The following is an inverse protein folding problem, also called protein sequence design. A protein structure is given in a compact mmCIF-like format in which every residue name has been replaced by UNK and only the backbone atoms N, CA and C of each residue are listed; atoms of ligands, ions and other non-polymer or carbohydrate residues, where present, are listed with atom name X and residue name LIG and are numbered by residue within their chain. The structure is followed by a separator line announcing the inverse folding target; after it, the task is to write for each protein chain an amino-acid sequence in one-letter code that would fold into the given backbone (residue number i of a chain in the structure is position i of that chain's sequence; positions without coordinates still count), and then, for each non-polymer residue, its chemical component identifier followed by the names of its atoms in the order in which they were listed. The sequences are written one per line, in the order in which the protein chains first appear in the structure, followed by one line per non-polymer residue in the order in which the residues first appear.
data_IF_084869029019
#
_entry.id   IF_084869029019
#
_cell.length_a   1.000
_cell.length_b   1.000
_cell.length_c   1.000
_cell.angle_alpha   90.00
_cell.angle_beta   90.00
_cell.angle_gamma   90.00
#
_symmetry.space_group_name_H-M   'P 1'
#
loop_
_entity.id
_entity.type
_entity.pdbx_description
1 polymer ?
#
# COMPACT_ATOMS: atom_id res chain seq x y z
N UNK A 1 -23.62 12.87 9.91
CA UNK A 1 -22.41 12.47 9.57
C UNK A 1 -22.05 10.57 10.24
N UNK A 2 -22.94 9.89 11.22
CA UNK A 2 -23.10 9.13 11.52
C UNK A 2 -23.99 7.98 11.02
N UNK A 3 -25.21 8.10 10.50
CA UNK A 3 -26.05 7.44 9.60
C UNK A 3 -25.61 6.71 8.32
N UNK A 4 -24.49 7.58 7.53
CA UNK A 4 -23.96 6.67 6.07
C UNK A 4 -22.71 5.62 7.06
N UNK A 5 -22.16 6.02 7.87
CA UNK A 5 -21.28 4.78 8.54
C UNK A 5 -22.11 3.80 8.87
N UNK A 6 -23.14 3.85 9.54
CA UNK A 6 -24.18 2.84 10.02
C UNK A 6 -24.72 2.00 8.48
N UNK A 7 -24.80 2.72 7.33
CA UNK A 7 -25.49 2.08 6.25
C UNK A 7 -24.71 1.64 5.57
N UNK A 8 -23.31 2.34 5.86
CA UNK A 8 -22.07 1.03 4.73
C UNK A 8 -21.54 -0.37 5.61
N UNK A 9 -21.52 0.01 6.98
CA UNK A 9 -21.08 -0.82 7.68
C UNK A 9 -22.30 -2.35 7.60
N UNK A 10 -23.82 -1.79 7.46
CA UNK A 10 -25.02 -3.03 7.28
C UNK A 10 -24.80 -3.40 5.81
N UNK A 11 -24.26 -2.82 4.89
CA UNK A 11 -24.38 -3.39 3.29
C UNK A 11 -22.75 -3.89 3.04
N UNK A 12 -21.72 -4.30 4.25
CA UNK A 12 -20.71 -4.42 3.76
C UNK A 12 -20.63 -6.00 3.56
N UNK A 13 -19.79 -6.77 2.52
CA UNK A 13 -19.59 -7.87 2.02
C UNK A 13 -19.29 -9.06 3.61
N UNK A 14 -19.06 -8.29 4.34
CA UNK A 14 -17.90 -9.17 5.80
C UNK A 14 -19.04 -9.54 7.18
N UNK A 15 -20.69 -8.98 6.71
CA UNK A 15 -21.04 -9.24 7.85
C UNK A 15 -21.48 -10.70 8.44
N UNK A 16 -21.32 -11.56 7.53
CA UNK A 16 -20.98 -13.06 8.30
C UNK A 16 -20.17 -13.75 7.50
N UNK A 17 -19.52 -15.12 8.35
CA UNK A 17 -18.90 -16.01 7.73
C UNK A 17 -19.53 -16.92 6.77
N UNK A 18 -20.23 -17.16 6.12
CA UNK A 18 -21.46 -17.81 5.44
C UNK A 18 -21.85 -16.68 4.36
N UNK A 19 -20.69 -15.91 3.54
CA UNK A 19 -21.84 -15.23 2.87
C UNK A 19 -22.06 -15.64 1.29
N UNK A 20 -23.10 -15.58 0.55
CA UNK A 20 -22.91 -16.49 -0.95
C UNK A 20 -23.47 -14.55 -1.82
N UNK A 21 -22.54 -14.99 -2.85
CA UNK A 21 -22.28 -13.82 -3.35
C UNK A 21 -23.52 -14.05 -4.54
N UNK A 22 -24.65 -12.83 -4.25
CA UNK A 22 -25.38 -13.05 -5.63
C UNK A 22 -24.72 -12.50 -6.65
N UNK A 23 -24.36 -13.32 -8.17
CA UNK A 23 -23.97 -13.00 -9.42
C UNK A 23 -25.28 -12.33 -9.55
N UNK A 24 -25.46 -11.15 -9.93
CA UNK A 24 -25.97 -10.09 -11.12
C UNK A 24 -26.15 -10.87 -12.38
N UNK A 25 -27.06 -11.56 -12.78
CA UNK A 25 -26.76 -12.23 -14.22
C UNK A 25 -26.74 -10.91 -15.45
N UNK A 26 -25.59 -10.75 -16.27
CA UNK A 26 -25.67 -10.26 -17.74
C UNK A 26 -26.40 -8.96 -17.57
N UNK A 27 -26.02 -7.69 -16.81
CA UNK A 27 -26.55 -6.73 -17.66
C UNK A 27 -25.73 -5.39 -17.44
N UNK A 28 -24.30 -5.39 -18.24
CA UNK A 28 -23.27 -4.28 -17.70
C UNK A 28 -24.30 -2.92 -18.41
N UNK A 29 -24.89 -2.01 -17.92
CA UNK A 29 -25.15 -0.65 -17.69
C UNK A 29 -24.15 -0.15 -16.31
N UNK A 30 -23.26 0.31 -17.10
CA UNK A 30 -21.96 1.59 -16.42
C UNK A 30 -22.96 2.57 -15.98
N UNK A 31 -23.34 2.20 -14.16
CA UNK A 31 -23.91 3.27 -13.60
C UNK A 31 -22.84 4.04 -12.80
N UNK A 32 -22.48 5.47 -13.25
CA UNK A 32 -21.58 5.98 -12.55
C UNK A 32 -22.06 6.48 -11.37
N UNK A 33 -22.02 5.90 -9.94
CA UNK A 33 -22.68 6.31 -8.34
C UNK A 33 -21.49 7.01 -7.86
N UNK A 34 -21.78 8.13 -7.84
CA UNK A 34 -21.02 9.03 -6.78
C UNK A 34 -21.36 8.50 -5.54
N UNK A 35 -20.12 8.82 -4.63
CA UNK A 35 -20.60 8.02 -3.30
C UNK A 35 -21.29 9.06 -2.11
N UNK A 36 -21.04 10.39 -2.85
CA UNK A 36 -21.83 11.28 -1.97
C UNK A 36 -22.42 12.25 -2.81
N UNK A 37 -23.53 12.55 -2.56
CA UNK A 37 -24.72 13.65 -3.31
C UNK A 37 -23.76 14.66 -3.38
N UNK A 38 -23.36 15.85 -3.98
CA UNK A 38 -22.63 16.89 -4.07
C UNK A 38 -21.06 17.66 -4.06
N UNK A 39 -20.28 16.34 -3.60
CA UNK A 39 -18.91 16.27 -3.81
C UNK A 39 -18.18 15.80 -5.21
N UNK A 40 -17.78 16.63 -5.92
CA UNK A 40 -16.99 16.23 -6.93
C UNK A 40 -15.96 16.19 -6.26
N UNK A 41 -15.43 14.53 -5.90
CA UNK A 41 -14.49 13.89 -5.90
C UNK A 41 -13.35 13.92 -7.02
N UNK A 42 -12.67 14.71 -7.43
CA UNK A 42 -11.66 14.37 -8.46
C UNK A 42 -10.77 13.37 -8.12
N UNK A 43 -11.29 12.30 -8.45
CA UNK A 43 -10.75 11.24 -8.66
C UNK A 43 -10.15 11.27 -9.80
N UNK A 44 -8.72 11.37 -9.79
CA UNK A 44 -8.18 11.65 -11.08
C UNK A 44 -7.73 10.56 -12.09
N UNK A 45 -9.36 10.03 -12.22
CA UNK A 45 -9.39 8.74 -12.92
C UNK A 45 -11.22 8.80 -13.51
N UNK A 46 -10.87 9.36 -14.26
CA UNK A 46 -12.51 9.55 -15.11
C UNK A 46 -12.58 8.81 -16.31
N UNK A 47 -11.51 7.76 -16.49
CA UNK A 47 -11.14 7.00 -17.60
C UNK A 47 -11.41 5.73 -16.49
N UNK A 48 -12.27 4.44 -17.15
CA UNK A 48 -12.12 3.37 -17.45
C UNK A 48 -11.00 2.56 -17.86
N UNK A 49 -10.03 2.62 -16.93
CA UNK A 49 -8.95 1.69 -16.98
C UNK A 49 -8.91 0.22 -16.88
N UNK A 50 -8.83 -0.59 -18.09
CA UNK A 50 -9.27 -1.98 -18.32
C UNK A 50 -8.34 -2.36 -17.16
N UNK A 51 -8.55 -3.49 -16.23
CA UNK A 51 -8.12 -4.18 -15.89
C UNK A 51 -6.96 -5.50 -16.45
N UNK A 52 -5.79 -5.51 -16.26
CA UNK A 52 -4.68 -5.77 -16.90
C UNK A 52 -4.33 -5.23 -17.83
N UNK A 53 -4.76 -4.04 -18.38
CA UNK A 53 -3.78 -2.91 -19.26
C UNK A 53 -2.50 -2.47 -18.74
N UNK A 54 -1.28 -2.08 -20.15
CA UNK A 54 -0.44 -1.72 -19.36
C UNK A 54 -0.45 -0.74 -18.72
N UNK A 55 -1.73 0.22 -18.73
CA UNK A 55 -2.00 1.91 -18.15
C UNK A 55 -2.44 1.50 -16.66
N UNK A 56 -3.11 0.14 -16.43
CA UNK A 56 -3.41 -0.14 -15.27
C UNK A 56 -2.37 -0.23 -14.26
N UNK A 57 -1.52 -1.20 -14.54
CA UNK A 57 -0.08 -1.13 -14.44
C UNK A 57 0.61 -0.28 -14.01
N UNK A 58 0.55 1.11 -15.13
CA UNK A 58 1.67 2.28 -14.64
C UNK A 58 0.75 2.80 -13.51
N UNK A 59 -0.50 2.72 -13.40
CA UNK A 59 -1.27 3.44 -12.56
C UNK A 59 -0.57 2.62 -11.06
N UNK A 60 -1.08 1.62 -10.76
CA UNK A 60 -0.42 0.67 -9.88
C UNK A 60 0.67 1.24 -9.35
N UNK A 61 1.60 1.21 -9.70
CA UNK A 61 3.49 1.64 -9.55
C UNK A 61 3.63 3.07 -9.39
N UNK A 62 2.68 3.80 -10.14
CA UNK A 62 2.81 5.74 -9.82
C UNK A 62 1.92 5.33 -8.27
N UNK A 63 0.81 5.14 -7.91
CA UNK A 63 0.51 5.06 -6.47
C UNK A 63 1.14 4.44 -5.77
N UNK A 64 1.97 3.29 -5.88
CA UNK A 64 2.97 2.51 -4.70
C UNK A 64 3.89 3.72 -4.42
N UNK A 65 4.61 4.25 -5.79
CA UNK A 65 6.17 5.17 -5.68
C UNK A 65 5.21 6.27 -4.26
N UNK A 66 4.19 7.07 -5.00
CA UNK A 66 3.49 8.17 -4.04
C UNK A 66 3.16 7.55 -2.99
N UNK A 67 2.30 6.38 -2.34
CA UNK A 67 1.67 5.78 -0.82
C UNK A 67 2.90 5.88 -0.04
N UNK A 68 3.72 4.87 -0.81
CA UNK A 68 5.10 4.34 -0.03
C UNK A 68 5.84 5.88 0.35
N UNK A 69 6.82 6.34 -0.60
CA UNK A 69 7.43 7.26 -0.69
C UNK A 69 7.21 8.71 0.34
N UNK A 70 5.76 8.79 0.08
CA UNK A 70 5.14 9.95 1.26
C UNK A 70 5.00 9.30 2.06
N UNK A 71 4.19 7.73 2.35
CA UNK A 71 4.22 7.11 4.15
C UNK A 71 5.56 7.72 4.81
N UNK A 72 6.46 6.65 4.14
CA UNK A 72 7.87 6.12 4.85
C UNK A 72 8.66 8.00 5.08
N UNK A 73 8.70 8.76 4.02
CA UNK A 73 9.42 10.17 4.68
C UNK A 73 8.50 10.50 5.62
N UNK A 74 7.91 10.55 5.89
CA UNK A 74 6.54 11.42 7.05
C UNK A 74 6.81 10.80 8.29
N UNK A 75 7.24 9.08 8.64
CA UNK A 75 7.94 8.14 9.55
C UNK A 75 9.21 8.54 9.96
N UNK A 76 10.34 8.93 8.98
CA UNK A 76 11.41 8.77 9.22
C UNK A 76 12.20 9.46 10.34
N UNK A 77 11.09 10.62 11.14
CA UNK A 77 11.36 10.73 12.32
C UNK A 77 11.42 9.40 13.71
N UNK A 78 10.32 8.73 13.48
CA UNK A 78 10.05 8.34 14.30
C UNK A 78 11.13 6.67 13.92
N UNK A 79 11.33 5.78 12.76
CA UNK A 79 12.17 5.30 12.35
C UNK A 79 13.58 5.51 12.77
N UNK A 80 13.73 6.86 12.71
CA UNK A 80 15.20 7.26 13.34
C UNK A 80 15.28 6.85 14.48
N UNK A 81 14.49 7.18 15.65
CA UNK A 81 14.49 7.43 16.81
C UNK A 81 14.40 6.00 17.47
N UNK A 82 13.68 4.96 16.73
CA UNK A 82 13.87 3.60 16.59
C UNK A 82 14.71 3.06 16.58
N UNK A 83 15.81 3.39 15.03
CA UNK A 83 16.80 2.76 14.82
C UNK A 83 17.80 3.02 15.53
N UNK A 84 18.40 4.62 16.52
CA UNK A 84 19.15 4.56 17.81
C UNK A 84 18.67 4.03 18.95
N UNK A 85 17.33 3.86 18.94
CA UNK A 85 16.93 2.75 20.18
C UNK A 85 17.44 1.38 20.46
N UNK A 86 17.16 0.76 19.34
CA UNK A 86 17.72 -0.50 19.14
C UNK A 86 19.24 -0.45 18.83
N UNK A 87 20.04 0.42 18.10
CA UNK A 87 21.44 0.12 18.52
C UNK A 87 22.47 0.73 20.09
N UNK A 88 21.70 1.80 21.12
CA UNK A 88 22.03 1.83 21.79
C UNK A 88 21.03 2.05 22.51
N UNK A 89 20.39 1.20 23.38
CA UNK A 89 19.24 0.87 24.23
C UNK A 89 19.85 1.72 25.98
N UNK A 90 21.45 2.06 26.27
CA UNK A 90 21.72 2.89 27.46
C UNK A 90 21.35 4.48 27.27
N UNK A 91 21.72 4.88 26.14
CA UNK A 91 21.55 6.69 26.02
C UNK A 91 20.12 6.18 25.41
N UNK A 92 19.57 5.74 24.85
CA UNK A 92 18.18 6.13 24.68
C UNK A 92 17.33 4.74 25.56
N UNK A 93 16.48 5.46 26.61
CA UNK A 93 15.56 4.37 27.14
C UNK A 93 14.60 4.18 26.92
N UNK A 94 13.68 4.68 26.02
CA UNK A 94 12.22 5.15 25.72
C UNK A 94 12.41 5.86 24.16
N UNK A 95 11.25 5.70 23.73
CA UNK A 95 10.85 6.53 22.26
C UNK A 95 10.96 7.93 22.36
N UNK A 96 10.21 8.50 23.19
CA UNK A 96 10.07 9.83 23.72
C UNK A 96 11.42 9.91 24.40
N UNK A 97 11.97 9.88 25.62
CA UNK A 97 13.47 10.13 25.86
C UNK A 97 14.34 9.99 24.66
N UNK A 98 14.34 9.41 23.33
CA UNK A 98 15.09 9.24 22.09
C UNK A 98 14.98 10.57 21.18
N UNK A 99 13.43 11.29 21.11
CA UNK A 99 12.90 12.33 20.51
C UNK A 99 13.93 13.21 21.62
N UNK A 100 13.70 13.52 22.73
CA UNK A 100 14.09 14.76 23.58
C UNK A 100 16.35 14.58 23.41
N UNK A 101 16.85 13.44 23.26
CA UNK A 101 17.47 13.67 23.23
C UNK A 101 18.55 14.20 21.73
N UNK A 102 17.88 13.20 21.27
CA UNK A 102 18.05 13.77 19.68
C UNK A 102 17.82 15.36 19.20
N UNK A 103 16.78 15.95 19.50
CA UNK A 103 16.96 17.21 19.59
C UNK A 103 17.75 18.07 20.60
N UNK A 104 18.19 17.67 21.80
CA UNK A 104 18.72 18.64 22.44
C UNK A 104 20.46 18.02 21.64
N UNK A 105 20.87 17.33 21.37
CA UNK A 105 21.90 16.86 20.63
C UNK A 105 22.72 17.46 19.70
N UNK A 106 21.17 17.07 18.58
CA UNK A 106 21.46 17.20 16.69
C UNK A 106 19.98 17.99 15.95
N UNK A 107 19.13 18.85 16.87
CA UNK A 107 18.33 20.18 16.61
C UNK A 107 17.51 18.78 16.18
N UNK A 108 16.36 20.18 15.14
CA UNK A 108 15.10 19.33 15.06
C UNK A 108 15.64 18.75 13.80
N UNK A 109 16.21 19.09 12.45
CA UNK A 109 16.81 18.95 11.32
C UNK A 109 17.05 17.60 11.92
N UNK A 110 17.81 17.19 12.93
CA UNK A 110 18.63 15.80 12.90
C UNK A 110 17.63 14.30 12.91
N UNK A 111 16.07 14.79 13.33
CA UNK A 111 14.97 13.97 13.41
C UNK A 111 14.81 13.67 11.57
N UNK A 112 15.00 14.42 10.61
CA UNK A 112 14.70 13.87 9.41
C UNK A 112 16.36 13.64 8.80
N UNK A 113 17.29 12.83 9.05
CA UNK A 113 18.30 12.41 8.85
C UNK A 113 18.21 11.35 7.91
N UNK A 114 18.70 10.75 6.59
CA UNK A 114 18.33 10.05 5.90
C UNK A 114 16.89 9.74 5.19
N UNK A 115 16.37 11.16 5.09
CA UNK A 115 15.00 11.16 4.55
C UNK A 115 15.18 11.25 3.01
N UNK A 116 16.11 11.56 2.73
CA UNK A 116 16.42 11.34 0.88
C UNK A 116 16.52 9.60 0.98
N UNK A 117 17.40 9.01 0.81
CA UNK A 117 17.73 7.10 0.70
C UNK A 117 16.32 7.08 1.39
N UNK A 118 15.17 6.97 2.43
CA UNK A 118 14.02 6.29 2.84
C UNK A 118 13.46 6.72 1.51
N UNK A 119 13.25 8.18 1.41
CA UNK A 119 11.62 8.89 -0.17
C UNK A 119 12.16 8.04 -1.27
N UNK A 120 13.71 7.91 -1.78
CA UNK A 120 13.84 7.20 -2.95
C UNK A 120 13.54 5.72 -3.05
N UNK A 121 14.16 5.11 -2.03
CA UNK A 121 14.29 3.51 -1.46
C UNK A 121 13.00 3.03 -1.69
N UNK A 122 11.96 4.16 -0.42
CA UNK A 122 10.82 2.84 -0.72
C UNK A 122 9.35 3.52 -1.35
N UNK A 123 9.65 4.49 -2.48
CA UNK A 123 9.66 5.02 -3.66
C UNK A 123 9.95 3.70 -4.37
N UNK A 124 10.80 3.12 -5.36
CA UNK A 124 11.15 2.20 -5.77
C UNK A 124 10.59 0.99 -5.19
N UNK A 125 10.77 0.38 -4.09
CA UNK A 125 9.80 -0.68 -3.61
C UNK A 125 8.52 -0.46 -3.85
N UNK A 126 8.05 0.64 -3.73
CA UNK A 126 6.43 1.01 -3.98
C UNK A 126 6.03 0.70 -5.26
N UNK A 127 6.90 1.08 -6.29
CA UNK A 127 6.52 0.87 -7.59
C UNK A 127 6.53 -0.82 -7.89
N UNK A 128 7.80 -1.41 -7.66
CA UNK A 128 7.91 -2.75 -8.16
C UNK A 128 6.97 -3.69 -6.91
N UNK A 129 6.79 -3.16 -6.03
CA UNK A 129 5.49 -4.29 -5.38
C UNK A 129 3.97 -3.74 -5.68
N UNK A 130 3.54 -2.83 -5.90
CA UNK A 130 1.97 -2.35 -6.27
C UNK A 130 2.20 -3.10 -7.82
N UNK A 131 3.36 -2.63 -8.58
CA UNK A 131 2.83 -2.51 -10.20
C UNK A 131 3.61 -4.11 -10.38
N UNK A 132 4.08 -4.81 -10.33
CA UNK A 132 4.45 -6.16 -10.42
C UNK A 132 3.78 -7.32 -9.66
N UNK A 133 3.27 -6.80 -8.26
CA UNK A 133 1.99 -7.47 -7.80
C UNK A 133 0.63 -7.67 -8.52
N UNK A 134 0.24 -6.72 -9.16
CA UNK A 134 -0.94 -6.83 -10.49
C UNK A 134 -0.54 -7.97 -11.63
N UNK A 135 0.86 -7.91 -12.00
CA UNK A 135 1.17 -8.56 -13.05
C UNK A 135 1.18 -10.10 -12.71
N UNK A 136 1.97 -10.37 -11.36
CA UNK A 136 2.26 -11.73 -10.95
C UNK A 136 0.78 -12.18 -10.56
N UNK A 137 -0.40 -11.30 -9.97
CA UNK A 137 -1.25 -11.90 -9.72
C UNK A 137 -2.41 -12.37 -10.95
N UNK A 138 -2.42 -11.74 -12.10
CA UNK A 138 -2.76 -11.64 -13.68
C UNK A 138 -1.97 -13.13 -14.12
N UNK A 139 -0.85 -12.95 -14.27
CA UNK A 139 0.07 -14.43 -14.99
C UNK A 139 -0.20 -15.66 -13.87
N UNK A 140 -0.47 -15.63 -12.72
CA UNK A 140 -0.52 -17.02 -11.88
C UNK A 140 -2.52 -17.40 -11.68
N UNK A 141 -3.18 -16.46 -11.53
CA UNK A 141 -4.51 -16.81 -11.73
C UNK A 141 -4.82 -17.82 -13.38
N UNK A 142 -4.42 -16.74 -14.60
CA UNK A 142 -4.02 -17.49 -15.76
C UNK A 142 -3.81 -19.46 -15.97
N UNK A 143 -2.32 -18.97 -14.97
CA UNK A 143 -1.92 -20.60 -15.18
C UNK A 143 -2.86 -22.02 -14.25
N UNK A 144 -3.37 -20.98 -13.08
CA UNK A 144 -4.30 -21.68 -12.46
C UNK A 144 -5.32 -21.88 -13.01
N UNK A 145 -6.03 -21.34 -13.83
CA UNK A 145 -7.35 -21.58 -14.25
C UNK A 145 -8.13 -20.81 -13.52
N UNK A 146 -9.61 -20.09 -13.78
CA UNK A 146 -10.70 -19.30 -12.73
C UNK A 146 -11.39 -19.68 -11.61
N UNK A 147 -11.71 -21.11 -11.77
CA UNK A 147 -12.07 -22.06 -10.66
C UNK A 147 -10.62 -22.31 -9.92
N UNK A 148 -9.72 -22.57 -10.38
CA UNK A 148 -9.11 -23.04 -8.88
C UNK A 148 -8.25 -21.33 -8.57
N UNK A 149 -8.52 -20.35 -9.40
CA UNK A 149 -7.73 -19.30 -8.83
C UNK A 149 -9.19 -18.95 -7.69
N UNK A 150 -10.23 -18.97 -8.29
CA UNK A 150 -11.52 -18.88 -7.01
C UNK A 150 -10.58 -19.48 -5.73
N UNK A 151 -10.82 -20.47 -5.46
CA UNK A 151 -10.31 -22.15 -4.50
C UNK A 151 -9.54 -21.68 -3.57
N UNK A 152 -8.27 -21.18 -4.12
CA UNK A 152 -6.58 -20.95 -4.23
C UNK A 152 -6.56 -19.56 -3.92
N UNK A 153 -7.48 -18.41 -4.28
CA UNK A 153 -7.01 -16.98 -3.91
C UNK A 153 -6.09 -16.78 -3.25
N UNK A 154 -5.98 -16.83 -1.76
CA UNK A 154 -5.15 -16.89 -0.61
C UNK A 154 -3.56 -17.02 -1.27
N UNK A 155 -3.85 -18.24 -1.27
CA UNK A 155 -2.42 -18.87 -2.53
C UNK A 155 -1.78 -18.04 -3.22
N UNK A 156 -2.47 -18.16 -3.85
CA UNK A 156 -2.54 -16.85 -5.32
C UNK A 156 -1.94 -15.70 -5.22
N UNK A 157 -2.49 -14.77 -4.35
CA UNK A 157 -2.20 -13.74 -3.28
C UNK A 157 -1.07 -13.26 -3.03
N UNK A 158 -0.59 -14.37 -1.92
CA UNK A 158 0.58 -14.98 -1.03
C UNK A 158 1.79 -15.01 -2.28
N UNK A 159 1.64 -15.69 -3.32
CA UNK A 159 3.04 -15.96 -4.32
C UNK A 159 2.72 -15.19 -4.45
N UNK A 160 1.56 -14.22 -5.01
CA UNK A 160 2.06 -12.82 -5.99
C UNK A 160 2.74 -11.54 -5.08
N UNK A 161 2.60 -11.54 -3.62
CA UNK A 161 2.90 -10.86 -2.92
C UNK A 161 4.58 -10.97 -2.90
N UNK A 162 4.67 -12.37 -2.46
CA UNK A 162 6.20 -12.66 -2.29
C UNK A 162 6.75 -12.44 -3.85
N UNK A 163 6.20 -12.96 -4.86
CA UNK A 163 7.23 -12.42 -5.63
C UNK A 163 7.65 -11.43 -6.01
N UNK A 164 6.63 -10.49 -5.82
CA UNK A 164 6.75 -9.21 -6.32
C UNK A 164 7.32 -8.45 -5.32
N UNK A 165 7.71 -8.67 -3.63
CA UNK A 165 8.37 -8.30 -2.57
C UNK A 165 9.98 -8.79 -3.04
N UNK A 166 10.42 -9.95 -3.59
CA UNK A 166 11.63 -10.17 -3.73
C UNK A 166 12.09 -9.52 -4.87
N UNK A 167 11.80 -8.29 -5.88
CA UNK A 167 12.01 -7.64 -6.94
C UNK A 167 12.13 -6.16 -6.46
N UNK A 168 11.11 -6.02 -5.28
CA UNK A 168 11.26 -4.55 -4.79
C UNK A 168 12.24 -4.40 -3.53
N UNK A 169 12.88 -5.88 -2.91
CA UNK A 169 13.97 -5.77 -1.91
C UNK A 169 14.78 -5.65 -2.67
N UNK A 170 15.41 -5.66 -3.82
CA UNK A 170 16.78 -6.03 -4.42
C UNK A 170 16.70 -4.56 -5.11
N UNK A 171 15.73 -3.71 -5.18
CA UNK A 171 15.71 -2.55 -5.69
C UNK A 171 15.92 -1.09 -3.71
N UNK A 172 15.36 -1.75 -2.73
CA UNK A 172 15.50 -1.22 -2.31
C UNK A 172 16.46 -1.30 -1.38
N UNK A 173 17.15 -2.47 -1.22
CA UNK A 173 18.15 -2.72 -0.03
C UNK A 173 19.62 -1.60 -0.40
N UNK A 174 19.64 -1.51 -1.14
CA UNK A 174 20.84 -0.58 -1.74
C UNK A 174 21.04 0.51 -1.25
N UNK A 175 19.67 1.21 -1.20
CA UNK A 175 19.38 2.78 -0.44
C UNK A 175 19.21 2.43 1.40
N UNK A 176 18.35 1.58 1.37
CA UNK A 176 18.69 1.30 3.43
C UNK A 176 20.13 1.37 3.89
N UNK A 177 20.62 0.29 3.23
CA UNK A 177 22.33 0.26 3.67
C UNK A 177 22.89 1.93 3.30
N UNK A 178 22.46 2.44 2.94
CA UNK A 178 23.31 4.28 2.49
C UNK A 178 22.93 5.17 3.90
#
# INVERSE_FOLDING_TARGET
MFAGLLDAARNSPFRTPFTRVQCDDGSAASVEKAVVPGRSVQAAASREVEFGSNEFFGLCAVGGILSCGITHTAVVPLDLVKCRLQVDQAKYKNLFHGFKVTIAEEGARGLAKGWAPTFFGYSAQGAFKFGLYEVFKIQYAGMIGEENAYLYRTWVYLGASASAEFFADIALAPLEAA
#
